data_IF_066639911674
#
_entry.id   IF_066639911674
#
_cell.length_a   1.000
_cell.length_b   1.000
_cell.length_c   1.000
_cell.angle_alpha   90.00
_cell.angle_beta   90.00
_cell.angle_gamma   90.00
#
_symmetry.space_group_name_H-M   'P 1'
#
loop_
_entity.id
_entity.type
_entity.pdbx_description
1 polymer ?
#
# COMPACT_ATOMS: atom_id res chain seq x y z
N UNK A 1 -3.48 -0.49 16.80
CA UNK A 1 -2.41 -0.45 16.20
C UNK A 1 -2.53 -1.76 15.51
N UNK A 2 -3.13 -1.65 14.20
CA UNK A 2 -3.14 -2.53 13.37
C UNK A 2 -1.92 -2.60 11.84
N UNK A 3 -1.63 -4.04 11.62
CA UNK A 3 -0.28 -4.28 10.96
C UNK A 3 -1.40 -4.67 8.77
N UNK A 4 -1.45 -4.12 8.17
CA UNK A 4 -1.80 -4.81 7.02
C UNK A 4 -0.84 -5.05 5.75
N UNK A 5 -1.01 -5.96 5.19
CA UNK A 5 -0.11 -6.02 3.67
C UNK A 5 -1.27 -5.83 2.67
N UNK A 6 -1.38 -4.81 2.01
CA UNK A 6 -2.35 -4.97 1.14
C UNK A 6 -1.64 -5.20 -0.66
N UNK A 7 -2.22 -6.33 -1.07
CA UNK A 7 -1.57 -6.69 -2.63
C UNK A 7 -2.21 -5.86 -3.75
N UNK A 8 -1.23 -5.08 -4.40
CA UNK A 8 -2.08 -4.28 -5.27
C UNK A 8 -1.70 -5.00 -6.56
N UNK A 9 -3.01 -4.88 -7.87
CA UNK A 9 -2.51 -5.45 -8.97
C UNK A 9 -3.10 -4.36 -9.85
N UNK A 10 -1.43 -3.39 -10.78
CA UNK A 10 -1.69 -2.38 -11.00
C UNK A 10 -1.09 -2.32 -12.65
N UNK A 11 -1.60 -1.75 -13.43
CA UNK A 11 -1.09 -1.83 -14.88
C UNK A 11 0.76 -1.77 -15.06
N UNK A 12 1.25 -2.25 -15.58
CA UNK A 12 3.15 -2.14 -15.81
C UNK A 12 3.50 -0.95 -16.01
N UNK A 13 2.57 0.23 -16.91
CA UNK A 13 3.06 1.12 -16.78
C UNK A 13 3.03 2.23 -15.91
N UNK A 14 2.11 2.06 -14.20
CA UNK A 14 2.11 2.54 -13.13
C UNK A 14 2.92 1.88 -12.15
N UNK A 15 2.71 1.15 -12.32
CA UNK A 15 3.75 0.79 -10.90
C UNK A 15 4.88 1.31 -10.89
N UNK A 16 5.38 1.83 -11.40
CA UNK A 16 6.62 2.73 -11.51
C UNK A 16 6.49 3.91 -10.14
N UNK A 17 5.01 4.40 -10.94
CA UNK A 17 4.58 5.80 -10.52
C UNK A 17 4.02 5.87 -9.27
N UNK A 18 3.54 4.55 -8.89
CA UNK A 18 3.01 3.79 -7.72
C UNK A 18 4.19 3.49 -6.74
N UNK A 19 5.07 3.23 -6.93
CA UNK A 19 6.64 3.09 -5.93
C UNK A 19 6.64 4.13 -5.52
N UNK A 20 6.78 5.62 -6.17
CA UNK A 20 6.66 6.65 -5.81
C UNK A 20 5.75 7.54 -4.64
N UNK A 21 4.63 7.56 -5.38
CA UNK A 21 3.38 7.98 -4.53
C UNK A 21 3.50 7.78 -3.63
N UNK A 22 3.11 6.14 -3.03
CA UNK A 22 2.44 5.44 -2.03
C UNK A 22 3.07 5.52 -0.92
N UNK A 23 4.52 5.44 -1.19
CA UNK A 23 5.24 6.02 0.13
C UNK A 23 4.72 6.95 1.08
N UNK A 24 4.69 6.95 2.62
CA UNK A 24 4.59 7.25 3.37
C UNK A 24 2.76 8.49 2.91
N UNK A 25 2.55 8.09 2.24
CA UNK A 25 1.25 8.62 1.69
C UNK A 25 -0.12 7.94 3.24
N UNK A 26 -0.67 9.21 3.97
CA UNK A 26 -1.25 9.04 4.94
C UNK A 26 -3.17 8.90 3.98
N UNK A 27 -3.82 8.37 4.59
CA UNK A 27 -5.11 7.48 4.30
C UNK A 27 -6.16 7.40 5.67
N UNK A 28 -6.87 8.64 6.27
CA UNK A 28 -7.66 8.60 7.41
C UNK A 28 -7.12 8.10 8.70
N UNK A 29 -6.11 8.59 8.57
CA UNK A 29 -5.15 8.14 10.04
C UNK A 29 -4.16 6.67 9.45
N UNK A 30 -4.36 5.91 8.55
CA UNK A 30 -3.93 4.82 7.88
C UNK A 30 -2.65 5.44 7.20
N UNK A 31 -1.51 4.91 7.54
CA UNK A 31 0.10 5.69 7.07
C UNK A 31 0.90 4.59 6.26
N UNK A 32 0.85 4.32 4.98
CA UNK A 32 1.70 3.33 3.87
C UNK A 32 3.49 3.91 4.29
N UNK A 33 3.60 2.64 5.28
CA UNK A 33 4.83 2.32 5.72
C UNK A 33 6.08 2.04 4.79
N UNK A 34 5.58 1.23 3.60
CA UNK A 34 6.60 0.49 2.72
C UNK A 34 5.59 0.24 1.34
N UNK A 35 6.37 0.21 0.26
CA UNK A 35 5.60 -0.44 -0.88
C UNK A 35 6.63 -1.16 -1.52
N UNK A 36 6.61 -2.53 -1.92
CA UNK A 36 7.88 -2.95 -2.50
C UNK A 36 6.73 -3.47 -3.79
N UNK A 37 7.73 -3.14 -4.84
CA UNK A 37 7.17 -4.02 -6.08
C UNK A 37 7.93 -5.64 -6.26
N UNK A 38 7.36 -6.15 -6.73
CA UNK A 38 7.44 -8.05 -6.40
C UNK A 38 6.71 -8.46 -7.57
N UNK A 39 7.75 -9.16 -8.10
CA UNK A 39 7.73 -10.25 -9.16
C UNK A 39 6.83 -11.17 -8.75
N UNK A 40 5.24 -11.67 -9.26
CA UNK A 40 4.23 -12.59 -9.07
C UNK A 40 3.41 -12.29 -9.46
N UNK A 41 2.28 -12.29 -8.55
CA UNK A 41 0.75 -12.45 -9.30
C UNK A 41 0.49 -11.03 -8.88
N UNK A 42 0.77 -10.49 -7.63
CA UNK A 42 0.39 -9.14 -7.90
C UNK A 42 1.97 -7.90 -8.28
N UNK A 43 1.77 -6.86 -8.76
CA UNK A 43 3.17 -6.05 -8.79
C UNK A 43 3.43 -5.31 -7.41
N UNK A 44 2.69 -5.08 -6.81
CA UNK A 44 3.08 -4.69 -5.94
C UNK A 44 2.64 -5.09 -4.32
N UNK A 45 2.89 -4.72 -3.47
CA UNK A 45 2.67 -5.04 -2.05
C UNK A 45 3.18 -3.81 -1.01
N UNK A 46 1.99 -3.08 -0.59
CA UNK A 46 1.91 -2.10 0.11
C UNK A 46 2.02 -2.31 1.73
N UNK A 47 2.67 -2.44 3.21
CA UNK A 47 2.43 -2.14 4.27
C UNK A 47 1.98 -0.97 5.03
N UNK A 48 0.67 -1.26 5.25
CA UNK A 48 -0.26 0.15 6.19
C UNK A 48 0.20 -0.76 7.42
N UNK A 49 0.12 0.71 8.44
CA UNK A 49 0.19 0.80 9.59
C UNK A 49 -1.15 1.81 9.62
N UNK A 50 -2.32 1.05 10.78
CA UNK A 50 -3.38 1.80 11.00
C UNK A 50 -3.95 1.76 12.49
N UNK A 51 -4.61 2.64 13.07
CA UNK A 51 -4.80 2.57 14.25
C UNK A 51 -5.70 1.47 14.59
N UNK A 52 -6.77 1.52 13.53
CA UNK A 52 -7.69 0.69 13.98
C UNK A 52 -8.65 -0.24 12.58
N UNK A 53 -9.00 -1.18 12.43
CA UNK A 53 -10.42 -1.60 10.99
C UNK A 53 -10.69 -0.61 10.34
N UNK A 54 -11.50 -0.06 10.96
CA UNK A 54 -12.51 1.24 10.29
C UNK A 54 -11.18 1.62 9.19
N UNK A 55 -10.42 2.62 9.69
CA UNK A 55 -9.39 3.12 9.00
C UNK A 55 -8.74 2.90 7.87
N UNK A 56 -8.58 1.40 8.11
CA UNK A 56 -8.38 0.66 6.68
C UNK A 56 -9.42 0.26 5.71
N UNK A 57 -10.46 0.29 5.34
CA UNK A 57 -11.32 -0.09 4.62
C UNK A 57 -12.61 1.12 4.43
N UNK A 58 -12.77 2.20 5.18
CA UNK A 58 -13.68 3.13 4.74
C UNK A 58 -12.63 4.21 3.35
#
# INVERSE_FOLDING_TARGET
MIYAYVLIEAEPTRVQDLIKELPDMELDGSVIKQVHAVTGRYDLIAFVESPDMQSLGN
#
